data_IF_250486676490
#
_entry.id   IF_250486676490
#
_cell.length_a   1.000
_cell.length_b   1.000
_cell.length_c   1.000
_cell.angle_alpha   90.00
_cell.angle_beta   90.00
_cell.angle_gamma   90.00
#
_symmetry.space_group_name_H-M   'P 1'
#
loop_
_entity.id
_entity.type
_entity.pdbx_description
1 polymer ?
#
# COMPACT_ATOMS: atom_id res chain seq x y z
N UNK A 1 23.82 -78.47 32.44
CA UNK A 1 22.53 -77.94 33.19
C UNK A 1 22.21 -76.85 31.26
N UNK A 2 20.95 -77.54 31.26
CA UNK A 2 20.58 -76.96 30.02
C UNK A 2 19.69 -75.98 29.70
N UNK A 3 20.37 -74.30 29.95
CA UNK A 3 19.81 -73.17 29.92
C UNK A 3 18.54 -73.02 29.10
N UNK A 4 17.43 -72.96 29.21
CA UNK A 4 16.17 -72.77 28.79
C UNK A 4 16.11 -71.05 28.38
N UNK A 5 16.85 -70.19 28.52
CA UNK A 5 16.37 -68.91 28.45
C UNK A 5 16.59 -68.07 26.85
N UNK A 6 16.64 -69.45 25.97
CA UNK A 6 16.57 -68.94 24.44
C UNK A 6 15.52 -69.29 23.71
N UNK A 7 14.03 -69.74 24.24
CA UNK A 7 12.37 -69.70 23.93
C UNK A 7 12.09 -68.37 24.79
N UNK A 8 12.10 -67.36 24.40
CA UNK A 8 11.56 -66.35 24.78
C UNK A 8 10.76 -66.27 23.63
N UNK A 9 9.48 -67.08 23.29
CA UNK A 9 8.28 -67.15 22.40
C UNK A 9 7.96 -65.23 22.26
N UNK A 10 8.17 -64.60 20.87
CA UNK A 10 8.41 -62.67 21.13
C UNK A 10 6.52 -62.86 21.73
N UNK A 11 6.12 -62.27 22.33
CA UNK A 11 4.79 -61.88 22.91
C UNK A 11 3.90 -61.39 22.00
N UNK A 12 3.60 -61.81 20.82
CA UNK A 12 2.44 -61.15 20.39
C UNK A 12 1.68 -60.11 20.63
N UNK A 13 1.22 -60.24 22.13
CA UNK A 13 -0.06 -59.54 22.20
C UNK A 13 1.06 -58.11 22.63
N UNK A 14 2.40 -58.01 22.58
CA UNK A 14 3.03 -56.86 22.35
C UNK A 14 3.62 -56.26 21.35
N UNK A 15 3.40 -56.99 20.49
CA UNK A 15 3.12 -56.27 19.33
C UNK A 15 2.13 -55.84 18.90
N UNK A 16 1.14 -56.41 18.92
CA UNK A 16 -0.44 -55.56 18.90
C UNK A 16 -0.89 -54.15 19.52
N UNK A 17 -0.04 -53.95 20.73
CA UNK A 17 0.03 -53.17 21.58
C UNK A 17 1.18 -51.91 20.89
N UNK A 18 2.05 -52.27 20.32
CA UNK A 18 2.94 -51.18 19.71
C UNK A 18 2.06 -50.80 18.73
N UNK A 19 1.71 -51.31 17.60
CA UNK A 19 0.59 -50.57 16.33
C UNK A 19 -0.64 -49.67 17.02
N UNK A 20 -0.86 -50.11 18.03
CA UNK A 20 -2.16 -49.11 18.63
C UNK A 20 -1.65 -47.84 19.37
N UNK A 21 -0.05 -47.73 19.67
CA UNK A 21 0.43 -46.58 20.31
C UNK A 21 1.26 -45.91 18.94
N UNK A 22 1.59 -46.56 17.89
CA UNK A 22 1.87 -46.02 16.60
C UNK A 22 0.92 -45.34 16.16
N UNK A 23 -0.83 -45.95 15.86
CA UNK A 23 -1.48 -45.20 15.23
C UNK A 23 -2.23 -43.99 16.22
N UNK A 24 -1.76 -44.28 17.27
CA UNK A 24 -2.61 -42.82 18.55
C UNK A 24 -1.64 -42.13 18.11
N UNK A 25 -0.28 -42.35 18.45
CA UNK A 25 0.86 -40.89 17.79
C UNK A 25 0.08 -40.48 16.84
N UNK A 26 0.26 -41.50 15.37
CA UNK A 26 -0.32 -40.36 13.94
C UNK A 26 -1.57 -39.55 14.08
N UNK A 27 -2.88 -40.36 14.84
CA UNK A 27 -3.72 -39.40 14.95
C UNK A 27 -3.70 -38.62 15.69
N UNK A 28 -2.93 -38.38 16.64
CA UNK A 28 -2.18 -37.11 17.50
C UNK A 28 -1.79 -35.72 16.30
N UNK A 29 -0.60 -36.48 15.98
CA UNK A 29 -0.08 -35.36 14.67
C UNK A 29 -0.79 -34.58 13.74
N UNK A 30 -1.17 -35.46 13.43
CA UNK A 30 -2.37 -35.39 12.45
C UNK A 30 -3.40 -33.99 12.88
N UNK A 31 -3.92 -34.26 14.23
CA UNK A 31 -4.64 -33.33 14.70
C UNK A 31 -4.22 -31.67 15.06
N UNK A 32 -2.66 -32.02 15.16
CA UNK A 32 -2.19 -31.28 15.80
C UNK A 32 -1.48 -30.14 14.47
N UNK A 33 -1.40 -30.79 13.40
CA UNK A 33 -1.30 -30.37 12.15
C UNK A 33 -2.52 -29.56 11.21
N UNK A 34 -3.32 -30.35 11.54
CA UNK A 34 -4.90 -29.62 11.37
C UNK A 34 -4.97 -28.17 12.21
N UNK A 35 -5.12 -28.53 13.40
CA UNK A 35 -4.90 -27.18 13.91
C UNK A 35 -3.87 -25.92 13.54
N UNK A 36 -2.90 -26.27 13.00
CA UNK A 36 -1.94 -25.40 12.77
C UNK A 36 -2.32 -25.04 11.79
N UNK A 37 -2.67 -25.51 10.23
CA UNK A 37 -3.70 -25.34 9.35
C UNK A 37 -4.61 -24.37 9.20
N UNK A 38 -5.42 -24.74 10.37
CA UNK A 38 -6.23 -23.87 10.51
C UNK A 38 -6.25 -22.70 11.12
N UNK A 39 -5.51 -22.10 12.12
CA UNK A 39 -5.00 -21.15 12.81
C UNK A 39 -3.72 -20.19 12.07
N UNK A 40 -3.27 -20.70 11.14
CA UNK A 40 -2.26 -19.87 10.13
C UNK A 40 -3.44 -19.32 9.27
N UNK A 41 -4.05 -20.11 8.38
CA UNK A 41 -5.37 -20.04 7.48
C UNK A 41 -6.76 -18.55 8.04
N UNK A 42 -6.62 -18.70 9.16
CA UNK A 42 -7.64 -17.40 9.71
C UNK A 42 -6.92 -16.84 10.12
N UNK A 43 -5.37 -16.79 10.45
CA UNK A 43 -4.60 -15.50 10.73
C UNK A 43 -4.21 -14.51 9.37
N UNK A 44 -3.73 -15.62 8.26
CA UNK A 44 -3.68 -14.89 7.06
C UNK A 44 -5.22 -14.46 6.26
N UNK A 45 -6.11 -15.13 6.37
CA UNK A 45 -7.33 -14.34 6.39
C UNK A 45 -7.68 -12.81 6.67
N UNK A 46 -7.36 -12.80 8.02
CA UNK A 46 -7.78 -11.22 8.62
C UNK A 46 -6.53 -10.74 8.12
N UNK A 47 -5.81 -11.05 8.05
CA UNK A 47 -4.72 -9.82 7.55
C UNK A 47 -4.80 -10.01 6.35
N UNK A 48 -5.60 -10.27 5.14
CA UNK A 48 -5.79 -9.64 3.95
C UNK A 48 -7.10 -8.88 4.01
N UNK A 49 -8.15 -9.17 4.80
CA UNK A 49 -9.09 -8.60 4.91
C UNK A 49 -8.79 -6.91 5.41
N UNK A 50 -8.16 -6.90 6.37
CA UNK A 50 -7.45 -5.70 6.72
C UNK A 50 -6.77 -4.54 6.23
N UNK A 51 -5.71 -5.53 5.28
CA UNK A 51 -4.71 -5.13 4.67
C UNK A 51 -5.81 -4.22 2.95
N UNK A 52 -6.74 -5.10 2.89
CA UNK A 52 -8.16 -4.46 1.88
C UNK A 52 -8.55 -3.45 2.11
N UNK A 53 -8.95 -3.24 4.05
CA UNK A 53 -9.54 -2.03 4.15
C UNK A 53 -8.57 -1.30 4.44
N UNK A 54 -7.35 -1.28 4.82
CA UNK A 54 -6.38 -0.14 4.92
C UNK A 54 -6.10 0.50 3.30
N UNK A 55 -5.87 -0.23 2.82
CA UNK A 55 -5.83 -0.10 0.81
C UNK A 55 -7.22 1.12 0.71
N UNK A 56 -8.09 0.74 0.85
CA UNK A 56 -9.89 1.75 1.10
C UNK A 56 -9.50 3.08 1.75
N UNK A 57 -9.21 2.75 2.67
CA UNK A 57 -8.98 3.45 3.92
C UNK A 57 -7.98 4.93 3.37
N UNK A 58 -6.60 4.74 2.99
CA UNK A 58 -5.69 5.02 1.70
C UNK A 58 -6.09 5.98 0.90
N UNK A 59 -6.83 5.25 0.11
CA UNK A 59 -7.21 5.67 -1.31
C UNK A 59 -8.29 7.12 -0.98
N UNK A 60 -9.30 6.54 -0.51
CA UNK A 60 -10.47 7.32 0.75
C UNK A 60 -9.81 9.11 1.33
N UNK A 61 -8.55 8.71 1.91
CA UNK A 61 -8.22 9.72 2.72
C UNK A 61 -7.38 10.66 1.42
N UNK A 62 -7.17 10.20 0.27
CA UNK A 62 -6.39 10.97 -0.63
C UNK A 62 -7.31 11.27 -1.51
N UNK A 63 -8.22 10.89 -2.09
CA UNK A 63 -9.31 11.63 -2.66
C UNK A 63 -10.23 12.57 -1.75
N UNK A 64 -10.20 12.32 -0.89
CA UNK A 64 -10.33 13.36 0.70
C UNK A 64 -9.49 14.75 0.37
N UNK A 65 -8.09 14.22 0.66
CA UNK A 65 -6.92 15.28 0.35
C UNK A 65 -7.32 16.28 -0.68
N UNK A 66 -7.10 15.69 -2.02
CA UNK A 66 -7.48 16.18 -3.43
C UNK A 66 -8.71 16.64 -3.70
N UNK A 67 -9.87 16.77 -2.85
CA UNK A 67 -11.48 17.53 -2.70
C UNK A 67 -10.92 18.41 -2.43
N UNK A 68 -10.01 18.56 -0.42
CA UNK A 68 -9.84 19.98 0.16
C UNK A 68 -8.76 20.74 -0.24
N UNK A 69 -7.69 20.18 -0.99
CA UNK A 69 -6.69 21.08 -1.72
C UNK A 69 -7.59 21.45 -2.94
N UNK A 70 -8.28 21.39 -3.64
CA UNK A 70 -9.05 21.76 -4.62
C UNK A 70 -10.11 22.42 -4.17
N UNK A 71 -11.30 22.19 -3.18
CA UNK A 71 -11.84 23.15 -2.69
C UNK A 71 -10.95 24.47 -2.33
N UNK A 72 -9.62 24.45 -1.44
CA UNK A 72 -8.74 25.39 -0.80
C UNK A 72 -8.07 26.45 -1.84
N UNK A 73 -8.26 25.67 -3.73
CA UNK A 73 -7.77 26.22 -4.50
C UNK A 73 -8.82 27.29 -5.12
N UNK A 74 -9.57 26.78 -4.87
CA UNK A 74 -10.68 27.73 -5.50
C UNK A 74 -11.49 29.08 -4.78
N UNK A 75 -11.11 28.52 -3.90
CA UNK A 75 -11.54 29.75 -2.10
C UNK A 75 -10.09 30.66 -2.28
N UNK A 76 -9.11 30.33 -2.73
CA UNK A 76 -7.65 31.19 -2.74
C UNK A 76 -7.57 32.26 -4.01
N UNK A 77 -7.05 33.51 -3.41
CA UNK A 77 -6.63 34.20 -4.77
C UNK A 77 -5.37 34.75 -4.62
N UNK A 78 -4.86 35.24 -6.17
CA UNK A 78 -3.70 35.95 -5.99
C UNK A 78 -2.20 34.45 -6.02
N UNK A 79 -1.49 35.11 -5.28
CA UNK A 79 -0.19 34.23 -5.22
C UNK A 79 -0.51 33.21 -4.20
N UNK A 80 -1.32 33.07 -3.41
CA UNK A 80 -1.70 31.73 -2.58
C UNK A 80 -2.04 30.77 -2.79
N UNK A 81 -3.31 31.12 -4.25
CA UNK A 81 -3.72 30.30 -5.29
C UNK A 81 -2.60 29.43 -6.27
N UNK A 82 -1.57 30.31 -6.41
CA UNK A 82 -0.78 29.43 -7.50
C UNK A 82 0.38 28.35 -6.12
N UNK A 83 0.62 28.78 -4.95
CA UNK A 83 1.06 27.98 -4.07
C UNK A 83 0.28 26.67 -3.83
N UNK A 84 -0.98 27.07 -3.61
CA UNK A 84 -1.77 25.35 -3.32
C UNK A 84 -1.83 24.38 -4.70
N UNK A 85 -1.81 25.39 -5.95
CA UNK A 85 -1.83 24.62 -7.33
C UNK A 85 -0.17 24.15 -7.50
N UNK A 86 0.60 24.64 -7.11
CA UNK A 86 1.70 24.04 -7.42
C UNK A 86 1.63 22.57 -6.19
N UNK A 87 0.98 22.49 -4.49
CA UNK A 87 1.21 21.77 -4.28
C UNK A 87 0.37 20.82 -4.54
N UNK A 88 -0.88 21.30 -5.05
CA UNK A 88 -1.57 20.19 -5.93
C UNK A 88 -1.20 19.31 -6.99
N UNK A 89 -0.08 19.58 -8.10
CA UNK A 89 0.13 19.19 -8.67
C UNK A 89 1.62 18.12 -8.18
N UNK A 90 2.54 18.91 -6.95
CA UNK A 90 3.44 17.77 -6.30
C UNK A 90 2.89 16.49 -5.61
N UNK A 91 1.46 16.77 -5.11
CA UNK A 91 1.09 15.84 -4.43
C UNK A 91 -0.11 14.57 -5.54
N UNK A 92 -0.81 15.28 -6.51
CA UNK A 92 -1.37 14.28 -7.04
C UNK A 92 -1.26 13.99 -8.76
N UNK A 93 -0.61 15.14 -9.54
CA UNK A 93 -0.08 15.42 -10.84
C UNK A 93 1.03 14.88 -11.21
N UNK A 94 1.30 13.19 -11.52
CA UNK A 94 2.56 12.17 -11.32
C UNK A 94 2.76 12.56 -12.96
N UNK A 95 1.92 12.23 -14.09
CA UNK A 95 1.65 12.47 -15.30
C UNK A 95 1.51 12.84 -16.35
N UNK A 96 1.20 14.16 -16.07
CA UNK A 96 0.90 15.28 -17.13
C UNK A 96 1.95 15.89 -17.50
N UNK A 97 2.41 15.58 -18.68
CA UNK A 97 3.51 16.16 -19.35
C UNK A 97 3.44 17.77 -19.74
N UNK A 98 3.82 18.69 -19.12
CA UNK A 98 3.48 20.24 -19.81
C UNK A 98 4.89 20.41 -20.43
N UNK A 99 5.03 21.18 -21.48
CA UNK A 99 6.38 21.27 -21.97
C UNK A 99 6.72 22.85 -21.52
N UNK A 100 5.94 23.84 -21.00
CA UNK A 100 5.93 25.09 -20.34
C UNK A 100 5.50 25.57 -19.24
N UNK A 101 5.52 26.28 -17.99
CA UNK A 101 5.34 26.92 -17.29
C UNK A 101 3.51 27.48 -17.81
N UNK A 102 3.71 28.23 -18.83
CA UNK A 102 2.33 28.39 -19.57
C UNK A 102 1.24 27.79 -20.11
N UNK A 103 1.88 26.96 -20.61
CA UNK A 103 1.00 25.76 -21.03
C UNK A 103 0.40 25.08 -19.47
N UNK A 104 0.79 24.50 -18.75
CA UNK A 104 0.48 24.47 -17.66
C UNK A 104 -0.62 25.47 -16.87
N UNK A 105 -0.42 26.71 -16.63
CA UNK A 105 -1.30 27.36 -16.44
C UNK A 105 -2.40 27.77 -17.41
N UNK A 106 -2.50 27.77 -18.64
CA UNK A 106 -3.57 27.62 -19.64
C UNK A 106 -4.11 26.66 -19.55
N UNK A 107 -4.08 25.81 -18.79
CA UNK A 107 -4.94 24.22 -18.97
C UNK A 107 -6.35 24.87 -18.01
N UNK A 108 -7.55 24.27 -18.16
CA UNK A 108 -9.10 24.95 -17.94
C UNK A 108 -8.93 25.37 -16.20
N UNK A 109 -7.86 24.70 -15.44
CA UNK A 109 -7.93 25.15 -13.85
C UNK A 109 -7.92 27.02 -13.81
N UNK A 110 -7.74 27.63 -14.80
CA UNK A 110 -7.94 29.40 -14.82
C UNK A 110 -8.27 29.93 -15.81
N UNK A 111 -9.09 31.07 -15.12
CA UNK A 111 -9.52 31.92 -16.11
C UNK A 111 -8.09 33.31 -16.46
N UNK A 112 -8.10 33.17 -18.25
CA UNK A 112 -7.36 34.05 -18.90
C UNK A 112 -6.62 35.04 -17.74
N UNK A 113 -7.78 36.03 -16.88
CA UNK A 113 -7.54 36.98 -16.08
C UNK A 113 -6.43 36.07 -15.04
N UNK A 114 -6.73 35.06 -13.94
CA UNK A 114 -5.66 34.35 -13.37
C UNK A 114 -4.26 34.28 -14.06
N UNK A 115 -4.51 33.68 -15.19
CA UNK A 115 -3.06 32.92 -15.63
C UNK A 115 -2.02 34.75 -16.15
N UNK A 116 -2.20 35.61 -16.66
CA UNK A 116 -2.14 36.79 -16.16
C UNK A 116 -1.45 37.19 -15.37
N UNK A 117 -2.00 37.60 -14.28
CA UNK A 117 -1.72 37.38 -12.58
C UNK A 117 -1.17 36.44 -11.75
N UNK A 118 -0.55 35.46 -12.43
CA UNK A 118 0.16 34.31 -12.33
C UNK A 118 1.62 34.85 -12.95
N UNK A 119 1.03 35.13 -14.58
CA UNK A 119 2.59 35.22 -14.79
C UNK A 119 3.12 36.25 -14.35
N UNK A 120 2.45 37.86 -13.85
CA UNK A 120 3.16 38.23 -13.12
C UNK A 120 3.65 38.26 -11.65
N UNK A 121 3.25 37.20 -11.16
CA UNK A 121 3.90 36.58 -10.23
C UNK A 121 4.91 36.54 -10.30
N UNK A 122 5.02 35.24 -11.01
CA UNK A 122 5.96 34.44 -11.35
C UNK A 122 7.12 35.05 -11.97
N UNK A 123 7.20 36.31 -12.62
CA UNK A 123 8.00 37.42 -13.23
C UNK A 123 8.55 38.25 -12.25
N UNK A 124 7.99 38.24 -11.14
CA UNK A 124 8.11 39.16 -9.73
C UNK A 124 9.19 38.25 -8.95
N UNK A 125 9.13 36.57 -9.03
CA UNK A 125 9.30 36.00 -8.00
C UNK A 125 10.07 35.07 -8.67
N UNK A 126 11.17 35.34 -8.47
CA UNK A 126 12.23 34.63 -9.37
C UNK A 126 12.51 32.59 -8.71
N UNK A 127 12.46 32.78 -7.77
CA UNK A 127 12.48 31.74 -6.84
C UNK A 127 11.59 30.61 -7.21
N UNK A 128 10.24 31.10 -7.14
CA UNK A 128 8.77 30.49 -7.74
C UNK A 128 8.87 30.16 -8.56
N UNK A 129 9.25 30.36 -9.41
CA UNK A 129 9.35 30.32 -11.20
C UNK A 129 10.23 29.31 -11.33
N UNK A 130 11.61 29.37 -10.92
CA UNK A 130 12.18 27.87 -11.06
C UNK A 130 11.91 26.91 -10.23
N UNK A 131 11.30 27.05 -9.08
CA UNK A 131 10.56 25.82 -8.15
C UNK A 131 9.53 25.08 -9.70
N UNK A 132 8.90 25.90 -9.91
CA UNK A 132 7.89 25.54 -11.36
C UNK A 132 8.76 25.00 -12.20
N UNK A 133 9.53 25.06 -12.90
CA UNK A 133 10.33 24.91 -13.71
C UNK A 133 11.09 23.53 -13.53
N UNK A 134 11.40 23.77 -12.70
CA UNK A 134 12.33 21.96 -12.23
C UNK A 134 11.07 21.10 -12.15
N UNK A 135 10.11 21.60 -11.45
CA UNK A 135 9.20 20.43 -11.00
C UNK A 135 8.09 19.92 -12.67
N UNK A 136 8.12 21.28 -13.68
CA UNK A 136 7.89 20.68 -14.64
C UNK A 136 8.73 19.67 -15.99
N UNK A 137 10.19 19.78 -15.57
CA UNK A 137 11.18 19.26 -16.11
C UNK A 137 11.37 17.56 -15.45
N UNK A 138 11.10 17.61 -14.14
CA UNK A 138 11.00 15.93 -13.30
C UNK A 138 9.63 15.48 -14.09
N UNK A 139 8.75 16.39 -14.29
CA UNK A 139 7.57 15.29 -14.69
C UNK A 139 7.69 15.21 -16.00
N UNK A 140 8.21 15.42 -16.48
CA UNK A 140 8.95 15.37 -18.28
C UNK A 140 9.53 14.05 -18.31
N UNK A 141 10.43 14.15 -17.69
CA UNK A 141 11.74 12.91 -17.53
C UNK A 141 11.23 11.78 -17.44
N UNK A 142 9.62 11.18 -17.01
CA UNK A 142 9.63 9.61 -16.36
C UNK A 142 8.83 9.60 -17.72
#
# INVERSE_FOLDING_TARGET
MWDFSFLAIPNVEGMRLWWYIQIFGIVILFGISLFFVMYFWLRYRKKKALSHQFDHFDQQAQDLAKQLLYQKLHKASGKTKLILFIEYLEKFVTTSTYANVSELLSTQWFTAKEVEEFEQVLYTDKELSKHLEDKIMIMTKK
#
